data_IF_434421989529
#
_entry.id   IF_434421989529
#
_cell.length_a   1.000
_cell.length_b   1.000
_cell.length_c   1.000
_cell.angle_alpha   90.00
_cell.angle_beta   90.00
_cell.angle_gamma   90.00
#
_symmetry.space_group_name_H-M   'P 1'
#
loop_
_entity.id
_entity.type
_entity.pdbx_description
1 polymer ?
#
# COMPACT_ATOMS: atom_id res chain seq x y z
N UNK A 1 -31.81 -9.05 40.39
CA UNK A 1 -31.39 -8.79 38.84
C UNK A 1 -30.13 -7.71 38.58
N UNK A 2 -29.85 -7.12 39.81
CA UNK A 2 -28.75 -6.52 40.10
C UNK A 2 -27.03 -6.74 39.83
N UNK A 3 -26.98 -8.33 40.19
CA UNK A 3 -25.48 -8.53 40.15
C UNK A 3 -25.32 -8.71 38.38
N UNK A 4 -26.45 -8.99 38.09
CA UNK A 4 -25.90 -9.54 36.11
C UNK A 4 -25.43 -8.55 35.64
N UNK A 5 -26.03 -7.24 35.85
CA UNK A 5 -25.79 -5.50 35.20
C UNK A 5 -24.34 -5.41 35.95
N UNK A 6 -24.01 -5.84 36.74
CA UNK A 6 -23.12 -5.13 37.77
C UNK A 6 -21.61 -6.36 37.13
N UNK A 7 -21.72 -7.58 36.73
CA UNK A 7 -20.70 -7.78 36.25
C UNK A 7 -20.70 -7.65 34.59
N UNK A 8 -21.90 -7.58 33.80
CA UNK A 8 -21.90 -7.06 32.18
C UNK A 8 -20.94 -5.50 32.12
N UNK A 9 -21.02 -4.45 32.70
CA UNK A 9 -20.35 -3.57 33.13
C UNK A 9 -19.25 -3.67 33.08
N UNK A 10 -18.89 -4.32 34.04
CA UNK A 10 -17.27 -5.01 34.82
C UNK A 10 -16.49 -5.08 33.28
N UNK A 11 -16.98 -6.10 32.90
CA UNK A 11 -17.04 -6.95 31.46
C UNK A 11 -16.36 -5.65 30.81
N UNK A 12 -17.50 -5.00 30.30
CA UNK A 12 -17.31 -3.80 29.11
C UNK A 12 -16.69 -2.74 29.38
N UNK A 13 -16.08 -2.34 30.72
CA UNK A 13 -15.28 -1.39 31.09
C UNK A 13 -13.74 -2.05 31.08
N UNK A 14 -13.58 -3.21 30.98
CA UNK A 14 -12.06 -4.14 31.26
C UNK A 14 -11.84 -4.12 29.83
N UNK A 15 -12.68 -4.46 28.34
CA UNK A 15 -12.31 -4.07 27.63
C UNK A 15 -12.04 -3.25 26.87
N UNK A 16 -12.72 -1.91 27.18
CA UNK A 16 -12.37 -0.42 27.00
C UNK A 16 -11.00 -0.14 26.94
N UNK A 17 -10.43 -0.35 28.34
CA UNK A 17 -9.35 -0.66 28.69
C UNK A 17 -8.22 -1.47 27.62
N UNK A 18 -8.86 -2.59 27.62
CA UNK A 18 -7.93 -3.40 26.94
C UNK A 18 -7.62 -2.43 25.48
N UNK A 19 -8.89 -2.21 24.88
CA UNK A 19 -8.71 -1.86 23.64
C UNK A 19 -7.68 -0.36 23.41
N UNK A 20 -7.86 0.32 24.61
CA UNK A 20 -7.28 1.63 24.68
C UNK A 20 -5.77 1.64 24.61
N UNK A 21 -5.59 0.43 25.54
CA UNK A 21 -4.15 0.33 25.79
C UNK A 21 -3.26 -0.42 24.23
N UNK A 22 -4.27 -1.34 23.43
CA UNK A 22 -4.08 -2.07 21.79
C UNK A 22 -3.89 -0.81 20.90
N UNK A 23 -4.96 0.26 20.80
CA UNK A 23 -5.01 1.35 20.09
C UNK A 23 -3.95 2.32 20.22
N UNK A 24 -2.96 2.50 21.47
CA UNK A 24 -2.56 3.58 21.67
C UNK A 24 -1.01 2.61 21.04
N UNK A 25 -0.91 1.53 21.30
CA UNK A 25 0.41 0.80 20.80
C UNK A 25 0.69 1.05 19.19
N UNK A 26 -0.39 0.15 18.64
CA UNK A 26 -0.94 -0.09 17.73
C UNK A 26 -0.74 0.84 16.25
N UNK A 27 -2.02 2.22 16.63
CA UNK A 27 -2.43 3.45 15.73
C UNK A 27 -1.58 3.40 14.94
N UNK A 28 -0.35 4.06 15.85
CA UNK A 28 0.99 4.87 15.08
C UNK A 28 1.48 3.86 13.93
N UNK A 29 1.67 2.92 14.29
CA UNK A 29 2.17 1.79 13.23
C UNK A 29 1.20 1.27 12.09
N UNK A 30 0.36 1.17 12.27
CA UNK A 30 -1.13 1.20 11.27
C UNK A 30 -1.00 2.32 10.32
N UNK A 31 -0.84 3.58 10.92
CA UNK A 31 -0.76 5.08 10.19
C UNK A 31 0.26 5.35 9.38
N UNK A 32 1.50 4.83 10.11
CA UNK A 32 2.47 5.13 9.63
C UNK A 32 2.97 4.05 7.71
N UNK A 33 2.17 3.11 8.56
CA UNK A 33 2.10 1.36 7.40
C UNK A 33 1.43 2.46 5.84
N UNK A 34 -0.25 2.75 6.65
CA UNK A 34 -0.83 3.51 5.75
C UNK A 34 -0.16 4.97 4.84
N UNK A 35 0.48 5.33 5.41
CA UNK A 35 0.78 7.07 4.72
C UNK A 35 2.07 6.17 3.86
N UNK A 36 3.01 4.86 4.38
CA UNK A 36 4.00 4.68 3.12
C UNK A 36 3.32 4.18 1.79
N UNK A 37 2.15 3.42 1.77
CA UNK A 37 1.59 3.24 0.91
C UNK A 37 0.58 4.26 0.13
N UNK A 38 -0.03 4.79 0.79
CA UNK A 38 -0.92 5.91 0.39
C UNK A 38 -0.03 7.76 0.08
N UNK A 39 1.00 7.72 0.65
CA UNK A 39 1.97 9.29 0.45
C UNK A 39 0.83 10.34 1.12
N UNK A 40 -0.21 10.83 1.82
CA UNK A 40 -0.91 11.41 2.32
C UNK A 40 -1.01 11.11 3.50
N UNK A 41 -1.27 12.05 4.41
CA UNK A 41 -1.60 11.58 5.65
C UNK A 41 -2.80 11.79 6.08
N UNK A 42 -3.33 12.49 5.24
CA UNK A 42 -4.72 12.69 5.70
C UNK A 42 -5.77 11.26 5.57
N UNK A 43 -5.49 10.40 4.52
CA UNK A 43 -5.58 9.39 3.78
C UNK A 43 -5.26 8.41 4.73
N UNK A 44 -4.16 8.10 5.14
CA UNK A 44 -3.57 7.48 6.31
C UNK A 44 -4.48 7.51 7.45
N UNK A 45 -4.73 8.80 8.12
CA UNK A 45 -5.60 8.59 9.16
C UNK A 45 -6.72 8.05 8.77
N UNK A 46 -7.74 8.41 7.91
CA UNK A 46 -8.81 8.01 8.00
C UNK A 46 -8.36 6.53 7.66
N UNK A 47 -7.73 5.76 6.63
CA UNK A 47 -8.04 4.25 6.75
C UNK A 47 -7.27 3.81 7.74
N UNK A 48 -6.77 4.28 8.92
CA UNK A 48 -6.36 3.50 10.09
C UNK A 48 -7.41 4.12 11.13
N UNK A 49 -7.98 4.90 10.89
CA UNK A 49 -9.64 5.32 11.81
C UNK A 49 -10.65 4.08 11.42
N UNK A 50 -10.91 3.66 10.29
CA UNK A 50 -11.87 2.78 9.82
C UNK A 50 -11.09 1.21 9.91
N UNK A 51 -9.60 0.89 10.16
CA UNK A 51 -9.25 0.16 10.86
C UNK A 51 -9.70 -0.66 12.42
N UNK A 52 -9.46 0.64 12.92
CA UNK A 52 -9.47 0.06 14.27
C UNK A 52 -10.92 0.70 14.71
N UNK A 53 -11.89 0.96 13.98
CA UNK A 53 -13.27 0.96 13.97
C UNK A 53 -13.73 -0.14 14.08
N UNK A 54 -13.41 -1.21 12.72
CA UNK A 54 -13.76 -2.61 12.73
C UNK A 54 -13.56 -3.45 13.72
N UNK A 55 -11.83 -2.89 14.23
CA UNK A 55 -11.55 -3.79 15.32
C UNK A 55 -12.39 -3.81 16.65
N UNK A 56 -12.50 -2.35 16.84
CA UNK A 56 -13.84 -2.30 17.81
C UNK A 56 -15.12 -3.02 18.00
N UNK A 57 -15.27 -3.20 16.73
CA UNK A 57 -16.59 -3.51 16.37
C UNK A 57 -16.47 -5.27 16.47
N UNK A 58 -15.20 -5.98 16.21
CA UNK A 58 -15.19 -7.11 16.09
C UNK A 58 -13.69 -7.91 17.15
N UNK A 59 -14.10 -8.11 18.19
CA UNK A 59 -13.04 -7.88 19.80
C UNK A 59 -12.29 -9.44 19.44
N UNK A 60 -12.62 -10.32 18.83
CA UNK A 60 -12.52 -11.85 18.67
C UNK A 60 -11.48 -11.73 17.82
N UNK A 61 -11.08 -9.94 17.34
CA UNK A 61 -9.82 -10.29 16.00
C UNK A 61 -8.52 -9.81 16.59
N UNK A 62 -8.71 -9.31 17.70
CA UNK A 62 -7.32 -8.65 18.69
C UNK A 62 -7.43 -9.20 19.70
N UNK A 63 -8.31 -9.40 20.67
CA UNK A 63 -8.32 -9.77 21.77
C UNK A 63 -7.65 -11.73 22.40
N UNK A 64 -6.43 -11.12 23.02
CA UNK A 64 -5.92 -12.28 23.52
C UNK A 64 -5.41 -13.56 22.41
N UNK A 65 -4.93 -12.46 21.45
CA UNK A 65 -4.46 -12.61 19.88
C UNK A 65 -2.93 -12.55 20.00
N UNK A 66 -1.87 -13.47 19.94
CA UNK A 66 -0.72 -12.89 19.82
C UNK A 66 -0.17 -12.41 18.37
N UNK A 67 -1.13 -13.13 17.50
CA UNK A 67 -0.81 -12.65 15.45
C UNK A 67 -1.33 -11.65 15.52
N UNK A 68 -2.58 -10.77 15.96
CA UNK A 68 -3.08 -9.70 16.13
C UNK A 68 -2.44 -8.46 15.39
N UNK A 69 -1.20 -8.34 15.55
CA UNK A 69 -0.16 -7.35 14.20
C UNK A 69 -0.79 -7.93 13.18
N UNK A 70 -0.07 -9.17 12.59
CA UNK A 70 -0.08 -9.44 10.96
C UNK A 70 -1.53 -9.65 10.99
N UNK A 71 -2.42 -9.60 11.29
CA UNK A 71 -3.49 -9.82 10.74
C UNK A 71 -4.40 -8.17 10.79
N UNK A 72 -3.99 -7.48 11.53
CA UNK A 72 -4.09 -5.49 11.20
C UNK A 72 -3.51 -5.02 10.35
N UNK A 73 -2.55 -5.56 9.67
CA UNK A 73 -1.65 -5.28 8.53
C UNK A 73 -2.06 -5.70 7.02
N UNK A 74 -2.53 -6.93 7.20
CA UNK A 74 -3.27 -7.35 5.99
C UNK A 74 -4.58 -6.90 5.72
N UNK A 75 -5.44 -7.06 6.83
CA UNK A 75 -6.71 -6.10 6.98
C UNK A 75 -5.81 -4.29 6.03
N UNK A 76 -4.95 -4.02 6.91
CA UNK A 76 -4.98 -2.16 6.51
C UNK A 76 -4.98 -2.10 4.97
N UNK A 77 -3.65 -3.49 4.71
CA UNK A 77 -3.30 -3.40 3.09
C UNK A 77 -4.46 -3.72 2.33
N UNK A 78 -5.32 -4.78 2.69
CA UNK A 78 -6.26 -4.87 1.64
C UNK A 78 -7.70 -3.70 1.37
N UNK A 79 -7.87 -2.99 2.81
CA UNK A 79 -8.07 -1.76 2.59
C UNK A 79 -8.34 -0.56 2.18
N UNK A 80 -6.95 -0.69 1.61
CA UNK A 80 -5.97 0.35 1.19
C UNK A 80 -6.17 0.13 -0.84
N UNK A 81 -5.90 -1.38 -1.11
CA UNK A 81 -6.13 -2.11 -2.28
C UNK A 81 -7.70 -1.54 -2.55
N UNK A 82 -8.67 -1.69 -1.98
CA UNK A 82 -10.10 -1.96 -2.19
C UNK A 82 -10.36 -0.29 -2.53
N UNK A 83 -9.73 0.30 -1.85
CA UNK A 83 -10.08 2.05 -1.91
C UNK A 83 -9.79 2.10 -3.37
N UNK A 84 -8.22 2.25 -3.68
CA UNK A 84 -7.81 2.13 -4.73
C UNK A 84 -8.59 1.53 -5.91
N UNK A 85 -9.04 0.23 -6.07
CA UNK A 85 -9.76 -0.27 -7.03
C UNK A 85 -10.86 0.66 -7.30
N UNK A 86 -11.42 0.96 -6.19
CA UNK A 86 -12.82 2.30 -6.18
C UNK A 86 -12.57 3.55 -7.24
N UNK A 87 -11.16 4.28 -6.93
CA UNK A 87 -10.75 5.34 -7.58
C UNK A 87 -10.31 4.80 -8.91
N UNK A 88 -9.75 3.66 -9.25
CA UNK A 88 -9.53 3.42 -10.83
C UNK A 88 -10.87 3.05 -11.40
N UNK A 89 -11.34 2.84 -11.15
CA UNK A 89 -12.90 2.54 -11.54
C UNK A 89 -13.79 4.21 -11.88
N UNK A 90 -13.54 5.20 -11.43
CA UNK A 90 -13.46 6.75 -11.56
C UNK A 90 -12.67 7.31 -12.61
N UNK A 91 -11.17 6.93 -12.72
CA UNK A 91 -9.89 7.57 -13.53
C UNK A 91 -10.13 7.06 -14.45
N UNK A 92 -11.03 6.49 -15.68
CA UNK A 92 -10.51 6.15 -17.07
C UNK A 92 -9.02 6.35 -17.58
N UNK A 93 -8.73 7.29 -17.11
CA UNK A 93 -7.08 7.52 -17.33
C UNK A 93 -5.92 7.21 -17.39
N UNK A 94 -5.68 5.89 -17.05
CA UNK A 94 -4.48 5.35 -16.64
C UNK A 94 -4.86 4.08 -16.84
N UNK A 95 -5.16 3.65 -17.89
CA UNK A 95 -5.20 2.25 -19.12
C UNK A 95 -3.49 1.54 -18.94
N UNK A 96 -3.28 2.11 -18.43
CA UNK A 96 -1.34 1.78 -18.34
C UNK A 96 -1.46 0.23 -17.88
N UNK A 97 -1.74 -1.05 -19.17
CA UNK A 97 -0.97 -1.94 -19.19
C UNK A 97 0.94 -2.29 -18.57
N UNK A 98 0.65 -2.13 -17.71
CA UNK A 98 2.15 -3.07 -16.64
C UNK A 98 2.65 -3.48 -18.13
N UNK A 99 3.97 -3.58 -18.80
CA UNK A 99 4.83 -4.45 -19.07
C UNK A 99 4.96 -5.67 -18.62
N UNK A 100 5.23 -6.99 -18.55
CA UNK A 100 5.38 -7.88 -18.15
C UNK A 100 7.01 -8.13 -18.04
N UNK A 101 7.82 -7.11 -19.10
CA UNK A 101 9.10 -7.04 -18.83
C UNK A 101 9.51 -6.05 -17.58
N UNK A 102 8.26 -4.94 -17.08
CA UNK A 102 8.92 -4.21 -16.15
C UNK A 102 8.65 -4.96 -14.84
N UNK A 103 7.78 -5.65 -14.52
CA UNK A 103 7.32 -6.56 -13.45
C UNK A 103 8.31 -7.88 -13.21
N UNK A 104 8.79 -8.80 -14.04
CA UNK A 104 10.33 -9.21 -14.33
C UNK A 104 11.44 -8.79 -13.78
N UNK A 105 11.76 -7.51 -14.19
CA UNK A 105 12.96 -6.66 -13.66
C UNK A 105 12.81 -6.20 -12.29
N UNK A 106 11.35 -5.97 -12.08
CA UNK A 106 10.80 -5.32 -10.56
C UNK A 106 10.78 -6.60 -9.23
N UNK A 107 10.69 -7.95 -9.72
CA UNK A 107 10.11 -9.05 -9.17
C UNK A 107 11.43 -9.84 -9.03
N UNK A 108 12.32 -9.98 -10.32
CA UNK A 108 13.30 -10.78 -10.10
C UNK A 108 12.58 -12.28 -10.90
N UNK A 109 13.85 -13.53 -10.44
CA UNK A 109 13.76 -14.60 -10.96
C UNK A 109 12.24 -15.07 -10.40
N UNK A 110 11.47 -14.51 -9.31
CA UNK A 110 10.64 -15.31 -8.40
C UNK A 110 9.05 -15.11 -9.10
N UNK A 111 9.33 -14.29 -10.43
CA UNK A 111 7.86 -14.09 -11.07
C UNK A 111 7.10 -14.99 -11.01
N UNK A 112 7.33 -16.14 -10.84
CA UNK A 112 6.05 -17.45 -11.07
C UNK A 112 5.25 -17.71 -10.11
N UNK A 113 5.25 -16.97 -8.75
CA UNK A 113 4.71 -17.20 -8.05
C UNK A 113 3.33 -16.15 -8.24
N UNK A 114 2.08 -17.06 -8.62
CA UNK A 114 0.81 -16.95 -8.72
C UNK A 114 0.33 -15.65 -9.48
N UNK A 115 -0.77 -16.15 -10.85
CA UNK A 115 -1.39 -14.46 -10.86
C UNK A 115 -2.13 -13.94 -10.43
N UNK A 116 -2.34 -14.72 -8.99
CA UNK A 116 -3.02 -13.89 -7.90
C UNK A 116 -2.31 -12.15 -7.63
N UNK A 117 -0.97 -12.31 -7.23
CA UNK A 117 -0.29 -11.31 -6.93
C UNK A 117 0.21 -10.17 -8.20
N UNK A 118 -0.23 -10.82 -9.44
CA UNK A 118 0.18 -9.81 -10.64
C UNK A 118 -0.85 -8.72 -10.66
N UNK A 119 -2.26 -8.71 -10.21
CA UNK A 119 -3.26 -7.64 -10.27
C UNK A 119 -2.56 -6.82 -9.28
N UNK A 120 -2.63 -6.78 -8.11
CA UNK A 120 -1.97 -6.42 -7.16
C UNK A 120 -1.12 -5.85 -7.20
N UNK A 121 0.26 -5.95 -7.71
CA UNK A 121 1.28 -5.88 -8.50
C UNK A 121 1.17 -4.39 -9.16
N UNK A 122 0.33 -4.90 -10.31
CA UNK A 122 0.14 -3.55 -11.35
C UNK A 122 -0.87 -2.68 -10.54
N UNK A 123 -1.82 -2.84 -9.57
CA UNK A 123 -2.34 -1.13 -9.05
C UNK A 123 -1.00 -1.21 -7.91
N UNK A 124 -0.23 -1.83 -7.46
CA UNK A 124 0.93 -1.14 -6.38
C UNK A 124 1.74 -0.40 -7.80
N UNK A 125 2.37 -0.51 -8.96
CA UNK A 125 2.88 -0.17 -9.71
C UNK A 125 2.07 1.67 -10.35
N UNK A 126 0.73 1.63 -10.41
CA UNK A 126 -0.10 2.76 -10.75
C UNK A 126 0.22 3.35 -9.71
N UNK A 127 -0.08 3.02 -8.65
CA UNK A 127 -0.39 4.20 -7.48
C UNK A 127 0.99 4.69 -7.55
N UNK A 128 2.16 3.88 -6.98
CA UNK A 128 3.44 4.42 -7.06
C UNK A 128 3.44 5.56 -7.89
N UNK A 129 3.55 5.75 -9.53
CA UNK A 129 3.43 6.58 -10.05
C UNK A 129 2.53 7.57 -10.52
N UNK A 130 1.32 7.68 -9.91
CA UNK A 130 0.81 8.34 -9.50
C UNK A 130 0.98 9.70 -8.56
N UNK A 131 1.76 9.64 -7.58
CA UNK A 131 2.48 9.70 -6.68
C UNK A 131 3.76 10.30 -6.63
N UNK A 132 4.42 10.39 -7.95
CA UNK A 132 5.37 10.71 -8.76
C UNK A 132 5.16 12.45 -9.38
N UNK A 133 6.65 12.81 -9.73
CA UNK A 133 6.46 14.22 -10.42
C UNK A 133 6.39 13.84 -11.35
N UNK A 134 4.84 14.46 -12.32
CA UNK A 134 4.81 14.39 -13.95
C UNK A 134 5.57 14.15 -14.92
N UNK A 135 7.05 14.80 -14.75
CA UNK A 135 8.35 14.72 -15.58
C UNK A 135 8.89 14.08 -15.23
N UNK A 136 9.22 13.16 -14.03
CA UNK A 136 9.60 11.74 -13.75
C UNK A 136 8.93 10.68 -14.36
N UNK A 137 7.75 10.78 -14.45
CA UNK A 137 6.89 9.72 -14.64
C UNK A 137 6.70 9.43 -16.25
N UNK A 138 6.65 10.82 -16.55
CA UNK A 138 6.88 10.99 -18.11
C UNK A 138 7.58 9.86 -18.83
N UNK A 139 9.04 10.65 -17.85
CA UNK A 139 10.18 10.31 -18.79
C UNK A 139 10.06 8.48 -18.84
N UNK A 140 9.88 8.09 -17.48
CA UNK A 140 9.53 6.57 -17.18
C UNK A 140 8.74 6.08 -18.15
N UNK A 141 7.70 6.30 -18.60
CA UNK A 141 6.65 5.97 -19.79
C UNK A 141 6.79 5.89 -21.08
N UNK A 142 7.92 7.00 -21.44
CA UNK A 142 8.50 6.98 -23.00
C UNK A 142 9.62 5.75 -23.03
N UNK A 143 10.45 5.47 -21.82
CA UNK A 143 11.49 4.62 -21.91
C UNK A 143 10.45 3.17 -22.01
N UNK A 144 9.35 2.72 -20.44
CA UNK A 144 9.38 1.84 -20.21
C UNK A 144 7.47 0.96 -21.40
N UNK A 145 7.24 1.99 -21.62
CA UNK A 145 6.08 2.11 -22.60
C UNK A 145 5.84 2.70 -23.85
N UNK A 146 6.84 3.52 -23.98
CA UNK A 146 6.94 3.58 -25.55
C UNK A 146 8.45 3.29 -26.21
N UNK A 147 9.06 2.49 -25.37
CA UNK A 147 10.17 1.62 -25.70
C UNK A 147 11.29 2.95 -26.50
N UNK A 148 11.73 4.17 -26.29
CA UNK A 148 12.27 4.90 -26.42
C UNK A 148 13.88 4.87 -26.04
N UNK A 149 14.65 4.65 -26.57
CA UNK A 149 16.39 4.65 -25.66
C UNK A 149 16.09 6.19 -25.12
N UNK A 150 16.91 6.34 -24.05
CA UNK A 150 17.34 7.60 -22.96
C UNK A 150 17.89 8.53 -24.04
N UNK A 151 18.68 7.88 -24.94
CA UNK A 151 19.01 9.02 -25.93
C UNK A 151 18.10 9.99 -26.77
N UNK A 152 16.75 8.89 -27.00
CA UNK A 152 15.55 9.48 -27.97
C UNK A 152 15.24 10.33 -27.27
N UNK A 153 14.80 9.73 -25.70
CA UNK A 153 13.62 10.89 -24.18
C UNK A 153 15.06 12.00 -23.92
N UNK A 154 15.99 11.88 -24.04
CA UNK A 154 17.11 13.17 -23.80
C UNK A 154 16.79 13.88 -25.03
N UNK A 155 17.26 13.72 -25.98
CA UNK A 155 16.81 14.62 -27.39
C UNK A 155 15.03 15.54 -27.29
N UNK A 156 14.65 14.66 -27.07
CA UNK A 156 12.82 15.13 -27.36
C UNK A 156 12.63 16.12 -26.11
N UNK A 157 12.71 16.36 -25.16
CA UNK A 157 12.68 16.49 -23.84
C UNK A 157 13.49 18.14 -23.62
N UNK A 158 14.74 17.89 -24.49
CA UNK A 158 16.08 18.56 -23.96
C UNK A 158 16.40 18.83 -22.38
N UNK A 159 16.90 17.44 -22.65
CA UNK A 159 17.76 16.79 -21.44
C UNK A 159 19.11 16.36 -21.63
N UNK A 160 20.09 16.07 -20.34
CA UNK A 160 21.01 15.41 -20.86
C UNK A 160 20.38 13.60 -20.54
N UNK A 161 21.23 12.65 -20.99
CA UNK A 161 21.05 11.37 -21.26
C UNK A 161 21.15 10.74 -19.88
N UNK A 162 22.16 11.31 -19.02
CA UNK A 162 22.29 10.77 -17.11
C UNK A 162 21.25 12.11 -16.69
N UNK A 163 20.52 12.83 -16.93
CA UNK A 163 19.43 13.18 -16.39
C UNK A 163 18.59 12.34 -16.49
N UNK A 164 18.03 11.51 -17.72
CA UNK A 164 16.90 11.17 -18.25
C UNK A 164 17.36 9.26 -17.48
N UNK A 165 18.58 8.85 -17.43
CA UNK A 165 18.95 7.83 -16.59
C UNK A 165 18.64 7.98 -15.17
N UNK A 166 18.70 9.05 -14.63
CA UNK A 166 18.87 9.16 -13.01
C UNK A 166 17.05 9.56 -12.42
N UNK A 167 16.43 10.06 -13.70
CA UNK A 167 15.36 10.34 -13.25
C UNK A 167 14.49 8.62 -13.23
N UNK A 168 14.61 7.29 -13.83
CA UNK A 168 14.14 6.66 -14.31
C UNK A 168 14.90 5.51 -13.63
N UNK A 169 15.80 5.67 -12.54
CA UNK A 169 16.82 5.03 -11.65
C UNK A 169 15.76 5.53 -10.06
N UNK A 170 15.44 6.84 -10.27
CA UNK A 170 14.43 6.95 -9.32
C UNK A 170 13.08 6.29 -9.13
N UNK A 171 12.44 6.43 -10.46
CA UNK A 171 11.32 5.91 -9.91
C UNK A 171 11.22 4.32 -10.22
N UNK A 172 12.37 3.66 -10.09
CA UNK A 172 12.69 2.38 -10.06
C UNK A 172 12.54 1.64 -8.87
N UNK A 173 13.39 2.95 -8.02
CA UNK A 173 14.12 2.77 -6.98
C UNK A 173 12.68 2.82 -5.86
N UNK A 174 11.39 3.50 -6.30
CA UNK A 174 10.44 3.98 -5.78
C UNK A 174 9.04 2.39 -5.64
N UNK A 175 9.37 2.14 -6.91
CA UNK A 175 8.41 0.76 -7.54
C UNK A 175 8.99 -0.54 -6.51
N UNK A 176 10.31 -0.78 -6.59
CA UNK A 176 11.01 -1.81 -5.84
C UNK A 176 10.61 -1.48 -4.26
N UNK A 177 10.65 -0.60 -3.84
CA UNK A 177 10.92 -0.33 -2.46
C UNK A 177 8.88 -0.52 -2.12
N UNK A 178 7.83 0.05 -2.81
CA UNK A 178 6.45 -0.51 -2.46
C UNK A 178 6.64 -2.04 -3.07
N UNK A 179 7.05 -2.35 -3.68
CA UNK A 179 6.59 -4.20 -3.86
C UNK A 179 7.68 -4.80 -2.83
N UNK A 180 8.65 -4.57 -2.41
CA UNK A 180 9.31 -4.76 -1.61
C UNK A 180 8.40 -4.65 -0.31
N UNK A 181 7.85 -3.74 0.03
CA UNK A 181 7.23 -3.52 1.42
C UNK A 181 5.65 -4.52 0.91
N UNK A 182 4.86 -4.70 -0.21
CA UNK A 182 3.83 -5.68 -0.32
C UNK A 182 4.57 -6.76 0.08
N UNK A 183 5.19 -7.27 -0.35
CA UNK A 183 6.13 -8.66 -0.22
C UNK A 183 6.48 -9.08 1.81
N UNK A 184 7.07 -8.00 2.18
CA UNK A 184 7.37 -7.90 3.50
C UNK A 184 5.90 -8.39 4.37
N UNK A 185 4.92 -7.43 3.65
CA UNK A 185 4.11 -7.79 4.78
C UNK A 185 3.06 -8.71 4.46
N UNK A 186 3.32 -9.59 3.16
CA UNK A 186 2.69 -10.73 2.96
C UNK A 186 3.42 -12.20 3.78
N UNK A 187 4.18 -11.73 4.11
CA UNK A 187 4.95 -13.09 4.42
C UNK A 187 4.65 -13.03 6.15
N UNK A 188 3.96 -11.94 6.94
CA UNK A 188 3.20 -12.18 7.96
C UNK A 188 1.54 -12.77 8.10
N UNK A 189 1.43 -13.21 6.89
CA UNK A 189 -0.34 -14.03 7.04
C UNK A 189 0.65 -15.34 7.70
#
# INVERSE_FOLDING_TARGET
MDNFQGIVLGKQKDMEKEFQSFFIRNFPKVKNFAKMLLKSEEDAEDVSQDIFLKLWMQPEIWQGKEEADSYIYSMTKNLILDRFKHISVEREYLNIVVPETLLSELMGENYVLEQMYYKDIQLLVRLTLEHLPEKRVQIFKMCRFMHLSNKEIAERLDLSVRTVEHQIYLVLAELKKAIFLYFFLSLFK
#
